data_IF_975760185962
#
_entry.id   IF_975760185962
#
_cell.length_a   1.000
_cell.length_b   1.000
_cell.length_c   1.000
_cell.angle_alpha   90.00
_cell.angle_beta   90.00
_cell.angle_gamma   90.00
#
_symmetry.space_group_name_H-M   'P 1'
#
loop_
_entity.id
_entity.type
_entity.pdbx_description
1 polymer ?
#
# COMPACT_ATOMS: atom_id res chain seq x y z
N UNK A 1 -13.93 -9.32 13.54
CA UNK A 1 -12.85 -9.10 13.18
C UNK A 1 -12.29 -8.18 13.09
N UNK A 2 -12.94 -6.95 12.45
CA UNK A 2 -12.54 -5.70 12.00
C UNK A 2 -12.38 -4.97 13.20
N UNK A 3 -13.10 -4.80 14.40
CA UNK A 3 -13.43 -4.21 15.09
C UNK A 3 -12.31 -4.40 16.41
N UNK A 4 -12.01 -5.84 16.34
CA UNK A 4 -11.01 -6.47 17.42
C UNK A 4 -9.40 -5.83 16.74
N UNK A 5 -9.46 -6.16 15.56
CA UNK A 5 -8.14 -5.22 14.62
C UNK A 5 -7.87 -4.05 15.04
N UNK A 6 -9.06 -3.22 14.99
CA UNK A 6 -9.12 -1.52 15.22
C UNK A 6 -8.57 -1.41 16.63
N UNK A 7 -9.22 -1.98 17.55
CA UNK A 7 -8.89 -2.04 18.96
C UNK A 7 -7.25 -2.39 19.29
N UNK A 8 -7.07 -3.58 18.44
CA UNK A 8 -5.60 -4.24 19.12
C UNK A 8 -4.72 -3.07 17.61
N UNK A 9 -4.96 -2.22 16.84
CA UNK A 9 -4.52 -1.13 16.48
C UNK A 9 -4.18 -0.09 17.26
N UNK A 10 -4.84 0.28 17.92
CA UNK A 10 -5.37 1.35 19.11
C UNK A 10 -4.30 1.27 20.17
N UNK A 11 -4.62 0.20 21.06
CA UNK A 11 -3.20 -0.41 21.94
C UNK A 11 -1.88 -0.81 21.38
N UNK A 12 -2.02 -0.85 20.25
CA UNK A 12 -0.61 -0.60 19.16
C UNK A 12 0.22 0.52 19.51
N UNK A 13 -0.58 1.44 19.00
CA UNK A 13 -0.26 2.90 18.99
C UNK A 13 -0.09 3.33 20.40
N UNK A 14 -0.73 3.13 21.46
CA UNK A 14 -0.51 4.05 22.69
C UNK A 14 0.75 3.51 23.16
N UNK A 15 0.96 2.06 22.98
CA UNK A 15 2.51 1.31 23.44
C UNK A 15 4.02 1.88 22.90
N UNK A 16 3.23 1.87 21.28
CA UNK A 16 4.31 2.36 20.51
C UNK A 16 4.32 3.22 20.03
N UNK A 17 4.25 4.65 20.20
CA UNK A 17 4.19 5.79 19.36
C UNK A 17 5.09 5.73 17.89
N UNK A 18 4.40 6.36 16.91
CA UNK A 18 5.16 6.45 15.80
C UNK A 18 4.30 6.27 14.37
N UNK A 19 4.11 6.64 13.69
CA UNK A 19 3.51 6.72 12.28
C UNK A 19 4.18 5.45 11.20
N UNK A 20 4.65 4.37 12.26
CA UNK A 20 4.71 3.16 11.55
C UNK A 20 4.47 2.15 12.79
N UNK A 21 3.79 2.58 13.71
CA UNK A 21 3.69 1.57 14.53
C UNK A 21 2.85 0.20 14.41
N UNK A 22 2.03 -0.10 13.50
CA UNK A 22 1.78 -1.08 12.75
C UNK A 22 3.11 -2.52 12.29
N UNK A 23 3.72 -1.73 12.34
CA UNK A 23 5.48 -2.26 12.08
C UNK A 23 6.50 -2.35 12.56
N UNK A 24 6.29 -2.11 13.77
CA UNK A 24 7.10 -2.44 15.36
C UNK A 24 7.25 -3.65 16.05
N UNK A 25 6.01 -4.48 15.97
CA UNK A 25 6.24 -6.14 16.35
C UNK A 25 5.92 -6.34 14.60
N UNK A 26 6.43 -7.66 14.93
CA UNK A 26 5.91 -8.98 13.93
C UNK A 26 4.55 -9.22 13.86
N UNK A 27 3.42 -9.37 12.98
CA UNK A 27 2.50 -10.16 13.13
C UNK A 27 2.18 -11.52 12.51
N UNK A 28 1.89 -12.41 13.52
CA UNK A 28 1.82 -14.28 12.96
C UNK A 28 0.10 -14.17 12.94
N UNK A 29 -0.02 -14.82 11.83
CA UNK A 29 -0.73 -15.58 12.18
C UNK A 29 -1.41 -17.39 12.74
N UNK A 30 -1.76 -17.54 14.02
CA UNK A 30 -1.86 -18.99 14.29
C UNK A 30 -2.62 -19.49 13.71
N UNK A 31 -2.68 -20.92 13.52
CA UNK A 31 -3.91 -21.71 12.53
C UNK A 31 -3.70 -23.17 12.82
N UNK A 32 -4.30 -24.38 13.39
CA UNK A 32 -4.06 -25.13 13.62
C UNK A 32 -5.71 -25.96 13.64
N UNK A 33 -5.57 -27.37 13.38
CA UNK A 33 -6.49 -28.44 13.34
C UNK A 33 -7.46 -28.40 14.72
N UNK A 34 -6.59 -28.23 15.59
CA UNK A 34 -7.52 -28.14 16.81
C UNK A 34 -6.88 -27.12 17.95
N UNK A 35 -8.33 -26.26 18.19
CA UNK A 35 -8.53 -24.82 18.99
C UNK A 35 -7.71 -25.17 20.22
N UNK A 36 -7.66 -26.37 21.23
CA UNK A 36 -7.48 -26.47 22.15
C UNK A 36 -5.39 -26.70 22.24
N UNK A 37 -4.88 -27.35 21.23
CA UNK A 37 -3.60 -27.42 20.50
C UNK A 37 -3.14 -25.32 20.46
N UNK A 38 -3.98 -25.02 20.05
CA UNK A 38 -3.36 -23.54 19.46
C UNK A 38 -3.87 -22.47 20.57
N UNK A 39 -4.99 -22.73 21.55
CA UNK A 39 -4.74 -21.70 22.83
C UNK A 39 -3.50 -22.30 23.72
N UNK A 40 -3.39 -23.53 23.87
CA UNK A 40 -2.26 -24.03 25.07
C UNK A 40 -0.82 -23.46 24.61
N UNK A 41 -0.86 -23.46 23.27
CA UNK A 41 0.08 -23.20 22.76
C UNK A 41 0.74 -21.70 22.81
N UNK A 42 -0.64 -20.81 23.00
CA UNK A 42 -0.05 -19.37 23.02
C UNK A 42 -0.34 -18.84 24.63
N UNK A 43 -1.78 -18.99 24.87
CA UNK A 43 -2.31 -18.83 25.76
C UNK A 43 -0.82 -19.06 27.44
N UNK A 44 -0.77 -20.42 27.47
CA UNK A 44 0.41 -20.95 28.10
C UNK A 44 1.54 -20.25 28.29
N UNK A 45 2.20 -19.81 26.76
CA UNK A 45 3.26 -19.74 26.68
C UNK A 45 4.51 -18.99 27.76
N UNK A 46 3.66 -18.53 28.52
CA UNK A 46 4.34 -17.71 29.73
C UNK A 46 4.63 -16.28 29.20
N UNK A 47 4.20 -15.79 27.85
CA UNK A 47 4.81 -14.29 27.52
C UNK A 47 4.03 -13.47 28.05
N UNK A 48 5.32 -12.42 27.95
CA UNK A 48 4.66 -11.22 28.63
C UNK A 48 3.61 -10.09 27.78
N UNK A 49 2.30 -10.11 28.14
CA UNK A 49 0.65 -9.18 27.43
C UNK A 49 1.18 -7.81 27.66
N UNK A 50 1.90 -6.55 26.99
CA UNK A 50 2.13 -5.26 27.58
C UNK A 50 1.15 -4.89 27.24
N UNK A 51 0.31 -5.34 25.83
CA UNK A 51 -0.83 -4.49 25.34
C UNK A 51 -2.18 -4.87 26.06
N UNK A 52 -2.10 -5.50 27.20
CA UNK A 52 -3.70 -5.98 27.55
C UNK A 52 -3.87 -7.67 27.02
N UNK A 53 -4.88 -7.95 27.81
CA UNK A 53 -5.45 -9.33 27.72
C UNK A 53 -6.13 -9.53 26.16
N UNK A 54 -5.81 -10.71 25.74
CA UNK A 54 -6.26 -10.97 24.36
C UNK A 54 -7.65 -10.37 23.94
N UNK A 55 -7.89 -10.35 22.72
CA UNK A 55 -8.99 -9.57 22.09
C UNK A 55 -9.35 -10.29 21.33
N UNK A 56 -10.66 -11.09 21.98
CA UNK A 56 -11.40 -11.83 20.56
C UNK A 56 -12.27 -11.27 20.02
N UNK A 57 -12.78 -11.71 19.10
CA UNK A 57 -13.99 -11.58 18.18
C UNK A 57 -14.06 -12.65 16.61
N UNK A 58 -15.23 -13.41 16.82
CA UNK A 58 -15.55 -13.43 14.85
C UNK A 58 -14.84 -14.61 14.94
N UNK A 59 -14.40 -15.63 16.26
CA UNK A 59 -13.03 -16.65 15.44
C UNK A 59 -11.77 -16.34 15.54
N UNK A 60 -11.70 -15.12 16.24
CA UNK A 60 -10.21 -14.52 15.89
C UNK A 60 -9.64 -13.83 17.56
N UNK A 61 -8.71 -14.66 17.49
CA UNK A 61 -8.23 -13.60 18.81
C UNK A 61 -6.58 -13.02 18.69
N UNK A 62 -6.45 -11.71 18.96
CA UNK A 62 -5.50 -10.95 18.93
C UNK A 62 -4.85 -10.81 19.91
N UNK A 63 -3.14 -11.30 20.09
CA UNK A 63 -2.33 -11.04 21.20
C UNK A 63 -1.14 -10.08 20.84
N UNK A 64 -1.17 -9.18 21.92
CA UNK A 64 0.24 -8.43 21.74
C UNK A 64 1.70 -9.10 22.71
N UNK A 65 2.49 -9.27 22.68
CA UNK A 65 3.47 -9.35 23.74
C UNK A 65 4.83 -8.21 23.03
N UNK A 66 5.81 -8.44 24.02
CA UNK A 66 6.91 -7.81 24.15
C UNK A 66 7.74 -7.47 22.69
N UNK A 67 7.19 -8.67 21.87
CA UNK A 67 8.60 -8.92 20.84
C UNK A 67 7.63 -9.38 19.46
N UNK A 68 6.39 -9.44 19.77
CA UNK A 68 5.63 -9.83 18.38
C UNK A 68 4.19 -10.08 18.66
N UNK A 69 3.52 -9.93 17.88
CA UNK A 69 2.02 -9.94 17.89
C UNK A 69 1.19 -11.31 16.93
N UNK A 70 0.11 -12.05 17.70
CA UNK A 70 -0.16 -13.18 17.10
C UNK A 70 -1.83 -13.02 16.81
N UNK A 71 -2.22 -13.27 15.51
CA UNK A 71 -3.86 -13.32 15.53
C UNK A 71 -3.87 -15.17 15.50
N UNK A 72 -4.63 -15.19 16.22
CA UNK A 72 -5.01 -16.40 16.45
C UNK A 72 -6.42 -16.78 15.66
N UNK A 73 -6.25 -17.72 14.67
CA UNK A 73 -7.50 -18.26 13.61
C UNK A 73 -8.27 -19.70 14.04
N UNK A 74 -9.42 -19.30 15.06
CA UNK A 74 -10.31 -20.52 14.74
C UNK A 74 -10.30 -21.70 13.43
N UNK A 75 -10.11 -23.00 13.21
CA UNK A 75 -10.81 -23.66 12.21
C UNK A 75 -11.90 -23.01 11.48
N UNK A 76 -13.07 -22.39 11.88
CA UNK A 76 -14.34 -22.25 11.31
C UNK A 76 -13.42 -21.02 10.96
N UNK A 77 -13.07 -20.23 10.74
CA UNK A 77 -11.99 -18.97 9.88
C UNK A 77 -11.61 -19.54 8.82
N UNK A 78 -10.77 -20.14 9.07
CA UNK A 78 -9.90 -20.54 7.58
C UNK A 78 -10.28 -21.72 6.50
N UNK A 79 -11.28 -22.44 7.73
CA UNK A 79 -11.91 -23.65 6.71
C UNK A 79 -13.36 -22.98 5.84
N UNK A 80 -13.97 -21.62 6.19
CA UNK A 80 -14.92 -21.16 5.65
C UNK A 80 -14.12 -19.88 4.44
N UNK A 81 -14.03 -19.97 3.20
CA UNK A 81 -13.46 -19.01 2.63
C UNK A 81 -14.10 -17.86 2.54
N UNK A 82 -15.40 -17.35 2.98
CA UNK A 82 -15.46 -16.23 2.80
C UNK A 82 -15.36 -15.43 4.24
N UNK A 83 -14.99 -16.01 5.37
CA UNK A 83 -14.50 -15.83 6.95
C UNK A 83 -12.95 -15.22 6.33
N UNK A 84 -12.38 -16.44 5.52
CA UNK A 84 -11.00 -15.95 5.40
C UNK A 84 -10.64 -15.22 4.48
N UNK A 85 -11.12 -14.91 3.44
CA UNK A 85 -10.72 -13.63 2.62
C UNK A 85 -10.98 -12.50 3.25
N UNK A 86 -12.08 -12.23 4.33
CA UNK A 86 -12.09 -11.35 5.32
C UNK A 86 -11.05 -10.64 5.79
N UNK A 87 -10.50 -11.93 7.04
CA UNK A 87 -9.37 -11.38 7.68
C UNK A 87 -8.35 -11.33 6.83
N UNK A 88 -7.77 -11.84 5.42
CA UNK A 88 -6.94 -11.33 4.83
C UNK A 88 -7.41 -10.00 4.19
N UNK A 89 -8.58 -9.58 4.48
CA UNK A 89 -8.63 -7.98 3.97
C UNK A 89 -8.06 -6.90 4.71
N UNK A 90 -8.65 -7.70 6.10
CA UNK A 90 -8.51 -6.67 7.44
C UNK A 90 -7.10 -6.69 7.71
N UNK A 91 -6.16 -7.82 7.49
CA UNK A 91 -4.60 -7.64 7.84
C UNK A 91 -3.92 -6.62 6.84
N UNK A 92 -4.57 -6.47 5.29
CA UNK A 92 -3.78 -5.94 4.31
C UNK A 92 -4.36 -4.81 4.50
N UNK A 93 -5.62 -4.64 5.14
CA UNK A 93 -5.44 -3.00 5.49
C UNK A 93 -4.96 -2.41 6.74
N UNK A 94 -5.00 -3.38 7.46
CA UNK A 94 -3.70 -3.12 8.63
C UNK A 94 -2.31 -2.62 8.42
N UNK A 95 -1.90 -3.44 7.65
CA UNK A 95 -0.55 -3.45 7.21
C UNK A 95 -0.01 -3.44 5.50
N UNK A 96 -0.71 -2.91 4.99
CA UNK A 96 -0.78 -2.74 3.63
C UNK A 96 0.28 -3.03 2.66
N UNK A 97 1.61 -2.85 3.30
CA UNK A 97 3.19 -3.30 2.62
C UNK A 97 3.54 -4.28 3.01
N UNK A 98 3.23 -4.87 4.30
CA UNK A 98 3.28 -6.80 5.02
C UNK A 98 2.08 -6.83 5.57
N UNK A 99 1.38 -7.22 5.10
CA UNK A 99 -0.12 -8.10 5.74
C UNK A 99 0.03 -8.89 6.97
N UNK A 100 1.24 -9.70 6.95
CA UNK A 100 1.90 -10.38 8.36
C UNK A 100 3.18 -10.44 7.99
N UNK A 101 4.42 -11.38 9.13
CA UNK A 101 5.53 -11.88 9.05
C UNK A 101 5.66 -12.91 8.79
N UNK A 102 4.81 -14.17 9.07
CA UNK A 102 4.24 -15.61 9.06
C UNK A 102 3.28 -16.21 9.11
N UNK A 103 3.05 -17.49 9.37
CA UNK A 103 2.05 -18.78 9.68
C UNK A 103 2.75 -19.22 10.25
N UNK A 104 2.08 -19.86 11.80
CA UNK A 104 2.42 -20.71 12.97
C UNK A 104 1.14 -21.30 12.61
N UNK A 105 1.35 -22.95 12.45
CA UNK A 105 0.90 -23.87 12.03
C UNK A 105 0.90 -24.73 13.41
N UNK A 106 0.14 -25.11 14.40
CA UNK A 106 0.14 -25.63 15.37
C UNK A 106 -0.86 -27.27 15.17
N UNK A 107 0.24 -28.51 15.11
CA UNK A 107 -0.41 -29.63 15.01
C UNK A 107 -0.25 -30.25 16.26
N UNK A 108 -1.45 -30.75 16.85
CA UNK A 108 -1.68 -31.70 18.08
C UNK A 108 -0.14 -33.33 17.60
N UNK A 109 0.00 -33.40 18.22
CA UNK A 109 1.66 -34.82 18.33
C UNK A 109 0.86 -35.96 17.83
N UNK A 110 -0.84 -35.82 18.56
CA UNK A 110 -1.08 -37.69 18.63
C UNK A 110 -1.78 -37.92 17.06
N UNK A 111 -2.02 -36.79 16.38
CA UNK A 111 -2.33 -37.03 15.16
C UNK A 111 -1.56 -37.95 14.12
N UNK A 112 0.06 -37.88 14.31
CA UNK A 112 1.21 -38.34 13.81
C UNK A 112 1.12 -39.69 14.44
N UNK A 113 0.78 -40.02 15.89
CA UNK A 113 0.78 -41.39 16.08
C UNK A 113 1.23 -42.47 15.33
N UNK A 114 1.86 -43.62 15.15
CA UNK A 114 1.38 -44.49 14.29
C UNK A 114 0.60 -45.36 14.54
N UNK A 115 -0.14 -45.43 15.13
CA UNK A 115 -1.55 -45.72 15.66
C UNK A 115 -2.91 -44.94 15.80
N UNK A 116 -2.72 -43.57 15.12
CA UNK A 116 -3.64 -42.74 15.30
C UNK A 116 -4.76 -43.34 13.87
N UNK A 117 -6.07 -43.06 15.07
CA UNK A 117 -6.98 -44.42 13.92
C UNK A 117 -7.33 -43.60 12.55
N UNK A 118 -7.34 -42.20 12.30
CA UNK A 118 -7.92 -40.93 11.72
C UNK A 118 -7.35 -40.49 10.81
N UNK A 119 -6.02 -40.76 10.50
CA UNK A 119 -5.05 -39.76 9.72
C UNK A 119 -5.38 -39.76 8.16
N UNK A 120 -6.19 -40.56 7.53
CA UNK A 120 -6.73 -39.68 6.36
C UNK A 120 -7.74 -38.61 6.47
N UNK A 121 -8.23 -38.23 7.81
CA UNK A 121 -9.23 -37.64 8.00
C UNK A 121 -8.30 -36.22 8.02
N UNK A 122 -6.65 -36.04 9.01
CA UNK A 122 -5.66 -35.67 8.91
C UNK A 122 -4.99 -34.94 7.75
N UNK A 123 -4.90 -35.58 7.04
CA UNK A 123 -4.59 -35.70 5.13
C UNK A 123 -5.48 -34.95 4.25
N UNK A 124 -6.61 -34.90 4.74
CA UNK A 124 -7.86 -33.85 4.13
C UNK A 124 -7.94 -32.58 4.90
N UNK A 125 -8.35 -32.58 6.12
CA UNK A 125 -7.51 -31.18 6.53
C UNK A 125 -6.01 -30.37 6.59
N UNK A 126 -5.12 -31.61 6.08
CA UNK A 126 -3.95 -30.17 5.36
C UNK A 126 -3.98 -30.49 4.28
N UNK A 127 -5.21 -30.80 3.17
CA UNK A 127 -5.47 -30.16 1.69
C UNK A 127 -6.50 -29.34 2.13
N UNK A 128 -6.81 -28.90 3.07
CA UNK A 128 -8.49 -27.72 3.20
C UNK A 128 -7.36 -25.95 3.97
N UNK A 129 -6.45 -26.77 4.35
CA UNK A 129 -5.41 -25.86 5.29
C UNK A 129 -4.45 -25.38 4.12
N UNK A 130 -3.97 -26.17 3.04
CA UNK A 130 -3.37 -25.61 2.49
C UNK A 130 -3.84 -24.67 0.96
N UNK A 131 -5.56 -24.63 0.76
CA UNK A 131 -5.63 -24.25 0.02
C UNK A 131 -6.41 -22.68 0.53
N UNK A 132 -6.17 -22.33 1.86
CA UNK A 132 -6.14 -21.21 2.88
C UNK A 132 -4.70 -21.10 2.92
N UNK A 133 -3.75 -21.49 2.89
CA UNK A 133 -2.67 -21.17 2.93
C UNK A 133 -2.42 -20.48 1.24
N UNK A 134 -2.71 -20.87 0.48
CA UNK A 134 -2.47 -20.55 -0.93
C UNK A 134 -3.28 -18.87 -1.78
N UNK A 135 -4.35 -19.26 -0.54
CA UNK A 135 -5.21 -18.04 -0.97
C UNK A 135 -4.86 -17.28 -0.47
N UNK A 136 -4.32 -16.77 1.11
CA UNK A 136 -3.21 -16.01 1.32
C UNK A 136 -2.15 -15.27 0.90
N UNK A 137 -1.56 -16.47 0.22
CA UNK A 137 0.03 -15.91 -0.24
C UNK A 137 -0.77 -15.27 -1.57
N UNK A 138 -1.76 -15.73 -2.63
CA UNK A 138 -2.03 -15.02 -3.58
C UNK A 138 -2.55 -13.80 -3.65
N UNK A 139 -3.25 -13.41 -2.19
CA UNK A 139 -4.41 -12.11 -1.82
C UNK A 139 -2.64 -11.26 -1.31
N UNK A 140 -1.64 -11.67 -0.59
CA UNK A 140 -1.23 -11.56 0.03
C UNK A 140 -0.10 -10.54 -0.85
N UNK A 141 0.39 -11.22 -1.66
CA UNK A 141 1.30 -11.24 -2.81
C UNK A 141 2.60 -11.29 -2.37
N UNK A 142 2.62 -12.45 -1.38
CA UNK A 142 3.95 -12.48 -0.40
C UNK A 142 3.86 -13.91 -0.08
N UNK A 143 5.58 -14.41 -0.70
CA UNK A 143 5.83 -15.73 -0.02
C UNK A 143 6.07 -15.12 1.32
N UNK A 144 4.93 -16.35 2.03
CA UNK A 144 5.18 -16.51 3.79
C UNK A 144 5.38 -17.36 4.16
N UNK A 145 6.79 -17.18 4.88
CA UNK A 145 7.54 -18.44 6.06
C UNK A 145 6.57 -19.32 6.81
N UNK A 146 6.45 -20.13 6.84
CA UNK A 146 5.17 -21.30 7.87
C UNK A 146 6.38 -21.71 9.05
N UNK A 147 5.77 -21.66 10.21
CA UNK A 147 6.39 -22.24 11.12
C UNK A 147 5.37 -23.70 11.94
N UNK A 148 6.18 -24.71 11.75
CA UNK A 148 5.31 -25.78 12.37
C UNK A 148 5.38 -26.12 14.10
N UNK A 149 4.44 -26.29 14.34
CA UNK A 149 4.24 -26.81 15.83
C UNK A 149 3.89 -27.86 16.20
N UNK A 150 4.72 -28.58 16.11
CA UNK A 150 4.20 -29.75 17.31
C UNK A 150 3.51 -29.38 18.61
N UNK A 151 2.32 -29.61 19.01
CA UNK A 151 1.95 -29.38 20.80
C UNK A 151 0.98 -30.55 21.20
N UNK A 152 0.87 -30.47 22.02
CA UNK A 152 0.33 -31.40 23.25
C UNK A 152 1.10 -32.77 23.03
N UNK A 153 2.28 -32.44 23.14
CA UNK A 153 3.53 -33.14 23.19
C UNK A 153 3.38 -34.10 24.64
N UNK A 154 2.93 -34.02 25.65
CA UNK A 154 2.35 -34.56 26.88
C UNK A 154 1.87 -35.79 26.71
N UNK A 155 1.12 -36.35 25.49
CA UNK A 155 0.72 -37.60 25.46
C UNK A 155 1.95 -38.69 24.68
N UNK A 156 2.75 -37.82 24.31
CA UNK A 156 4.60 -38.93 24.08
C UNK A 156 4.92 -39.43 25.42
N UNK A 157 4.90 -40.88 25.64
CA UNK A 157 5.53 -41.39 26.48
C UNK A 157 7.30 -40.79 27.19
N UNK A 158 7.70 -40.23 27.95
CA UNK A 158 8.79 -40.00 28.20
C UNK A 158 9.04 -38.11 28.24
N UNK A 159 7.69 -37.75 27.64
CA UNK A 159 7.62 -35.87 27.63
C UNK A 159 7.30 -35.04 28.86
N UNK A 160 6.45 -35.84 30.04
CA UNK A 160 6.15 -35.22 31.07
C UNK A 160 7.82 -35.25 32.29
N UNK A 161 8.27 -36.40 31.99
CA UNK A 161 9.46 -36.65 32.64
C UNK A 161 10.78 -35.62 32.70
N UNK A 162 10.48 -34.82 31.48
CA UNK A 162 10.96 -33.40 30.85
C UNK A 162 11.14 -32.27 32.32
N UNK A 163 9.35 -32.35 32.66
CA UNK A 163 9.42 -31.24 33.79
C UNK A 163 10.09 -31.33 35.05
N UNK A 164 10.45 -32.95 35.19
CA UNK A 164 11.61 -33.03 36.89
C UNK A 164 12.64 -33.57 37.00
N UNK A 165 13.14 -33.52 35.03
CA UNK A 165 14.06 -33.65 35.13
C UNK A 165 15.25 -32.14 34.92
N UNK A 166 14.43 -31.35 33.80
CA UNK A 166 14.96 -30.19 33.25
C UNK A 166 14.73 -28.97 34.52
N UNK A 167 15.75 -28.26 34.27
CA UNK A 167 15.33 -27.13 34.99
C UNK A 167 14.44 -25.85 34.01
N UNK A 168 13.92 -25.14 34.79
CA UNK A 168 13.22 -23.63 34.72
C UNK A 168 13.88 -22.85 32.90
N UNK A 169 15.30 -22.90 33.20
CA UNK A 169 15.67 -22.25 31.97
C UNK A 169 15.90 -23.17 30.96
N UNK A 170 15.88 -24.68 30.74
CA UNK A 170 15.79 -25.58 30.03
C UNK A 170 14.46 -25.51 29.00
N UNK A 171 13.66 -25.47 29.95
CA UNK A 171 12.13 -25.74 29.46
C UNK A 171 11.41 -24.57 28.98
N UNK A 172 12.40 -23.54 29.06
CA UNK A 172 11.60 -22.38 28.75
C UNK A 172 12.40 -21.93 27.35
N UNK A 173 13.42 -22.44 26.91
CA UNK A 173 14.11 -22.59 25.43
C UNK A 173 13.31 -23.38 25.06
N UNK A 174 13.72 -22.99 23.30
CA UNK A 174 13.10 -23.42 21.93
C UNK A 174 14.11 -25.06 22.29
N UNK A 175 13.09 -25.49 21.64
CA UNK A 175 12.53 -27.31 21.32
C UNK A 175 12.55 -27.22 19.93
N UNK A 176 13.65 -27.43 18.90
CA UNK A 176 13.25 -27.35 17.62
C UNK A 176 14.13 -27.25 16.80
N UNK A 177 13.92 -26.96 15.43
CA UNK A 177 14.88 -26.83 14.03
C UNK A 177 14.40 -26.16 13.54
N UNK A 178 15.16 -24.85 13.19
CA UNK A 178 14.95 -23.92 12.32
C UNK A 178 15.84 -24.11 10.37
N UNK A 179 15.22 -23.80 9.57
CA UNK A 179 15.73 -24.07 8.15
C UNK A 179 17.49 -23.35 8.25
N UNK A 180 18.09 -24.01 8.01
CA UNK A 180 19.29 -22.84 7.48
C UNK A 180 18.94 -22.66 6.28
N UNK A 181 18.37 -22.43 5.54
CA UNK A 181 17.94 -22.52 3.87
C UNK A 181 17.85 -21.31 3.93
N UNK A 182 17.63 -20.52 2.70
CA UNK A 182 17.10 -19.26 2.14
C UNK A 182 15.81 -19.68 1.90
N UNK A 183 14.68 -18.78 2.00
CA UNK A 183 13.17 -18.77 2.07
C UNK A 183 12.71 -18.74 0.64
N UNK A 184 13.87 -18.94 -0.37
CA UNK A 184 13.50 -19.34 -1.41
C UNK A 184 13.34 -20.55 -2.12
N UNK A 185 13.96 -22.03 -0.73
CA UNK A 185 14.15 -22.86 -1.15
C UNK A 185 12.29 -23.71 -1.17
N UNK A 186 12.35 -24.76 -2.22
CA UNK A 186 11.47 -25.54 -1.96
C UNK A 186 11.22 -26.74 -1.00
N UNK A 187 10.42 -26.79 -0.62
CA UNK A 187 10.31 -28.00 0.62
C UNK A 187 10.49 -29.41 0.18
N UNK A 188 11.53 -30.14 1.02
CA UNK A 188 12.02 -31.13 0.66
C UNK A 188 11.30 -31.91 2.06
N UNK A 189 11.19 -33.49 1.23
CA UNK A 189 10.60 -34.33 2.60
C UNK A 189 12.26 -35.06 3.67
N UNK A 190 13.41 -34.56 3.25
CA UNK A 190 14.17 -34.76 4.15
C UNK A 190 14.56 -33.64 5.25
N UNK A 191 13.77 -32.53 4.85
CA UNK A 191 13.92 -31.16 6.05
C UNK A 191 13.18 -31.96 7.70
N UNK A 192 12.10 -32.68 7.36
CA UNK A 192 11.61 -33.34 8.35
C UNK A 192 12.33 -34.27 8.98
N UNK A 193 13.02 -35.14 8.71
CA UNK A 193 14.27 -35.97 9.15
C UNK A 193 15.41 -35.05 9.71
N UNK A 194 15.94 -33.82 9.27
CA UNK A 194 16.84 -33.08 9.28
C UNK A 194 16.75 -32.30 11.03
N UNK A 195 15.12 -31.96 10.87
CA UNK A 195 14.48 -31.48 12.28
C UNK A 195 14.78 -31.80 13.02
N UNK A 196 13.93 -33.59 13.29
CA UNK A 196 14.10 -34.61 14.15
C UNK A 196 15.52 -35.28 14.23
N UNK A 197 15.86 -35.10 13.92
CA UNK A 197 17.79 -35.21 13.94
C UNK A 197 18.26 -34.38 15.07
N UNK A 198 18.16 -32.86 14.57
CA UNK A 198 18.46 -31.74 15.46
C UNK A 198 17.78 -31.97 16.69
N UNK A 199 15.99 -32.44 17.36
CA UNK A 199 15.60 -31.51 18.43
C UNK A 199 16.19 -33.31 19.08
N UNK A 200 16.89 -34.15 17.80
CA UNK A 200 17.10 -35.64 18.98
C UNK A 200 18.24 -35.24 19.77
N UNK A 201 19.36 -35.02 19.32
CA UNK A 201 21.04 -33.84 19.29
C UNK A 201 20.63 -33.38 20.39
N UNK A 202 20.02 -32.29 20.23
CA UNK A 202 19.15 -31.21 21.58
C UNK A 202 19.17 -32.10 22.86
N UNK A 203 17.62 -33.56 22.47
CA UNK A 203 17.14 -33.95 24.06
C UNK A 203 18.63 -34.94 24.31
N UNK A 204 19.32 -34.95 24.13
CA UNK A 204 20.39 -36.01 24.46
C UNK A 204 21.56 -34.75 25.00
N UNK A 205 21.26 -33.92 24.67
CA UNK A 205 22.26 -32.97 25.35
C UNK A 205 21.88 -32.40 26.63
N UNK A 206 20.69 -32.11 26.61
CA UNK A 206 19.33 -31.89 27.63
C UNK A 206 19.60 -33.38 28.53
N UNK A 207 19.52 -34.45 27.82
CA UNK A 207 19.88 -35.66 29.05
C UNK A 207 21.35 -35.91 29.74
N UNK A 208 22.30 -35.22 28.60
CA UNK A 208 23.44 -35.69 29.99
C UNK A 208 23.37 -34.30 30.90
N UNK A 209 23.12 -33.04 30.98
CA UNK A 209 23.03 -31.87 31.38
C UNK A 209 22.39 -32.40 32.84
N UNK A 210 20.97 -33.00 32.60
CA UNK A 210 20.53 -33.75 33.62
C UNK A 210 21.30 -34.86 34.28
N UNK A 211 21.65 -35.79 33.63
CA UNK A 211 22.31 -36.82 34.08
C UNK A 211 23.83 -36.26 35.22
N UNK A 212 24.51 -35.31 34.85
CA UNK A 212 25.63 -34.64 35.49
C UNK A 212 25.04 -34.02 36.53
N UNK A 213 24.00 -33.40 36.82
CA UNK A 213 23.52 -32.41 37.58
C UNK A 213 23.30 -33.46 39.19
N UNK A 214 23.31 -34.95 39.06
CA UNK A 214 22.85 -36.03 40.08
C UNK A 214 21.51 -36.22 40.32
N UNK A 215 20.88 -35.70 39.35
CA UNK A 215 19.38 -35.68 39.23
C UNK A 215 18.67 -37.15 39.00
N UNK A 216 17.79 -37.52 40.00
CA UNK A 216 17.19 -39.28 40.24
C UNK A 216 16.02 -38.65 39.07
N UNK A 217 15.91 -39.05 37.99
CA UNK A 217 15.30 -39.28 36.87
C UNK A 217 14.30 -40.24 37.29
N UNK A 218 13.00 -39.62 37.06
CA UNK A 218 11.84 -40.91 37.63
C UNK A 218 11.36 -41.25 35.94
N UNK A 219 11.25 -42.67 36.06
CA UNK A 219 10.99 -43.54 34.57
C UNK A 219 11.82 -43.32 33.97
N UNK A 220 12.82 -43.00 33.89
CA UNK A 220 14.50 -43.38 33.78
C UNK A 220 14.00 -44.05 31.86
N UNK A 221 13.37 -45.05 32.03
CA UNK A 221 13.15 -45.52 30.63
C UNK A 221 12.36 -45.16 29.81
N UNK A 222 11.21 -44.56 29.95
CA UNK A 222 10.57 -43.52 29.06
C UNK A 222 11.74 -42.02 28.34
N UNK A 223 11.82 -41.78 29.72
CA UNK A 223 12.57 -40.45 29.21
C UNK A 223 13.75 -41.18 27.86
N UNK A 224 14.85 -41.91 28.18
CA UNK A 224 15.44 -42.20 27.81
C UNK A 224 14.79 -42.58 25.94
N UNK A 225 13.46 -42.78 25.92
CA UNK A 225 12.97 -43.33 25.02
C UNK A 225 11.97 -42.06 24.16
N UNK A 226 12.22 -41.23 24.54
CA UNK A 226 11.51 -39.90 24.28
C UNK A 226 12.32 -39.29 22.84
N UNK A 227 13.24 -39.41 22.82
CA UNK A 227 13.27 -39.46 21.36
C UNK A 227 13.12 -40.23 20.31
N UNK A 228 13.24 -41.57 20.19
CA UNK A 228 12.46 -42.60 19.78
C UNK A 228 11.15 -42.79 19.84
N UNK A 229 10.71 -42.01 20.45
CA UNK A 229 8.82 -42.18 20.17
C UNK A 229 8.57 -40.49 19.69
N UNK A 230 9.29 -39.48 19.47
CA UNK A 230 9.22 -38.53 18.62
C UNK A 230 9.86 -39.17 17.11
N UNK A 231 10.65 -39.65 16.92
CA UNK A 231 11.39 -40.52 15.59
C UNK A 231 9.86 -40.85 14.92
N UNK A 232 8.87 -41.80 15.57
CA UNK A 232 7.89 -42.11 15.07
C UNK A 232 6.59 -41.59 14.63
N UNK A 233 6.74 -39.86 15.02
CA UNK A 233 5.76 -39.40 14.12
C UNK A 233 6.45 -39.12 12.86
N UNK A 234 7.52 -39.04 12.43
CA UNK A 234 8.40 -38.69 11.17
C UNK A 234 7.20 -39.03 10.23
N UNK A 235 7.75 -40.25 9.71
CA UNK A 235 6.45 -40.57 8.88
C UNK A 235 5.42 -39.94 8.16
N UNK A 236 4.34 -39.76 9.16
CA UNK A 236 3.10 -39.40 9.22
C UNK A 236 3.66 -37.57 9.01
N UNK A 237 4.06 -36.92 9.53
CA UNK A 237 3.76 -35.87 9.49
C UNK A 237 4.67 -34.82 7.97
N UNK A 238 5.67 -36.56 7.66
CA UNK A 238 6.37 -36.16 6.40
C UNK A 238 5.26 -36.09 5.49
N UNK A 239 4.36 -37.24 5.62
CA UNK A 239 3.27 -37.10 4.51
C UNK A 239 2.30 -36.33 4.43
N UNK A 240 1.95 -35.89 5.69
CA UNK A 240 1.22 -34.20 5.75
C UNK A 240 1.80 -33.02 5.03
N UNK A 241 2.83 -32.71 5.83
CA UNK A 241 3.46 -31.49 5.25
C UNK A 241 3.94 -31.61 3.66
N UNK A 242 4.15 -33.02 3.01
CA UNK A 242 4.19 -32.83 1.65
C UNK A 242 2.77 -32.71 1.31
N UNK A 243 1.82 -33.33 1.88
CA UNK A 243 0.80 -32.65 1.06
C UNK A 243 0.43 -31.15 1.67
N UNK A 244 0.95 -30.91 2.88
CA UNK A 244 0.94 -29.17 2.97
C UNK A 244 1.53 -28.10 1.94
N UNK A 245 2.61 -28.71 1.96
CA UNK A 245 3.64 -27.61 1.17
C UNK A 245 3.75 -27.90 -0.56
N UNK A 246 3.25 -29.27 -0.83
CA UNK A 246 3.90 -29.43 -2.68
C UNK A 246 3.24 -28.51 -3.40
N UNK A 247 4.12 -27.68 -4.03
CA UNK A 247 3.58 -26.41 -5.16
C UNK A 247 2.83 -26.80 -5.90
N UNK A 248 1.33 -25.95 -5.85
CA UNK A 248 0.55 -26.32 -6.79
C UNK A 248 0.81 -25.36 -8.22
N UNK A 249 0.09 -25.55 -9.33
CA UNK A 249 0.00 -24.93 -10.41
C UNK A 249 0.26 -22.96 -10.10
N UNK A 250 -1.02 -22.82 -9.06
CA UNK A 250 -0.73 -21.41 -8.83
C UNK A 250 -0.46 -20.95 -7.25
N UNK A 251 0.75 -21.83 -6.54
CA UNK A 251 1.10 -21.62 -5.25
C UNK A 251 2.54 -22.23 -5.04
N UNK A 252 3.52 -21.20 -5.22
CA UNK A 252 4.75 -21.41 -4.37
C UNK A 252 4.80 -21.77 -2.75
N UNK A 253 3.88 -22.18 -2.48
CA UNK A 253 3.55 -22.91 -0.83
C UNK A 253 4.77 -23.52 -0.48
N UNK A 254 6.06 -23.31 0.30
CA UNK A 254 7.29 -24.11 0.02
C UNK A 254 8.36 -23.59 1.34
N UNK A 255 7.81 -22.43 1.51
CA UNK A 255 8.38 -21.96 2.56
C UNK A 255 8.21 -22.58 4.18
N UNK A 256 9.16 -23.78 4.73
CA UNK A 256 8.64 -23.98 5.90
C UNK A 256 10.35 -23.52 6.78
N UNK A 257 9.80 -22.80 7.31
CA UNK A 257 10.78 -22.21 8.29
C UNK A 257 11.79 -23.18 9.46
N UNK A 258 10.82 -24.00 9.83
CA UNK A 258 11.03 -24.24 11.16
C UNK A 258 10.55 -25.56 11.84
N UNK A 259 10.58 -26.36 12.43
CA UNK A 259 9.75 -27.55 13.34
C UNK A 259 10.19 -27.18 14.66
N UNK A 260 9.10 -27.24 15.56
CA UNK A 260 9.33 -27.02 17.52
C UNK A 260 8.21 -28.14 17.81
N UNK A 261 8.66 -28.54 18.80
CA UNK A 261 8.36 -29.40 19.73
C UNK A 261 7.94 -28.24 21.14
N UNK A 262 6.60 -28.78 21.21
CA UNK A 262 5.95 -27.97 22.58
C UNK A 262 5.27 -29.03 23.50
N UNK A 263 4.76 -28.44 24.36
CA UNK A 263 3.31 -29.70 25.32
C UNK A 263 3.51 -28.98 26.57
N UNK A 264 2.64 -29.62 27.69
CA UNK A 264 2.02 -29.20 28.94
C UNK A 264 2.76 -30.00 29.56
N UNK A 265 3.40 -29.79 31.06
CA UNK A 265 4.33 -30.54 31.85
C UNK A 265 3.21 -29.85 33.13
N UNK A 266 2.99 -31.13 34.10
CA UNK A 266 2.46 -30.41 35.89
C UNK A 266 3.78 -30.20 36.19
N UNK A 267 4.10 -29.19 37.22
CA UNK A 267 5.00 -28.90 37.51
C UNK A 267 5.13 -28.48 39.05
N UNK A 268 3.86 -28.74 39.88
CA UNK A 268 3.55 -28.73 41.25
C UNK A 268 3.95 -30.18 41.78
N UNK A 269 4.08 -29.93 43.09
CA UNK A 269 4.45 -31.02 43.92
C UNK A 269 2.90 -31.94 43.55
N UNK A 270 1.90 -31.36 43.98
CA UNK A 270 0.49 -31.81 43.72
C UNK A 270 -0.22 -32.30 42.41
N UNK A 271 0.39 -32.05 41.25
CA UNK A 271 -0.13 -32.21 39.64
C UNK A 271 -0.42 -30.94 38.99
N UNK A 272 -1.11 -29.70 40.07
CA UNK A 272 -2.00 -28.47 39.93
C UNK A 272 -1.82 -27.46 39.36
N UNK A 273 -0.41 -27.30 38.71
CA UNK A 273 -0.25 -26.63 37.96
C UNK A 273 0.30 -26.56 36.69
N UNK A 274 -0.05 -26.51 35.86
CA UNK A 274 -0.15 -26.95 34.20
C UNK A 274 0.97 -25.79 33.53
N UNK A 275 1.91 -26.49 33.10
CA UNK A 275 3.14 -25.30 32.22
C UNK A 275 3.69 -25.99 30.80
N UNK A 276 3.16 -24.57 30.06
CA UNK A 276 3.38 -24.83 28.56
C UNK A 276 5.18 -25.00 28.85
N UNK A 277 5.70 -26.22 27.71
CA UNK A 277 7.25 -25.90 27.73
C UNK A 277 7.89 -25.96 26.32
N UNK A 278 8.60 -24.94 26.13
CA UNK A 278 9.35 -24.89 24.92
C UNK A 278 8.63 -24.06 23.92
N UNK A 279 7.34 -23.21 24.21
CA UNK A 279 6.52 -22.65 23.92
C UNK A 279 7.42 -21.05 23.68
N UNK A 280 7.86 -20.51 25.05
CA UNK A 280 8.50 -19.55 25.30
C UNK A 280 9.89 -19.13 24.00
N UNK A 281 10.42 -20.05 24.21
CA UNK A 281 11.70 -20.48 23.64
C UNK A 281 11.54 -20.37 22.06
N UNK A 282 10.64 -20.86 21.45
CA UNK A 282 10.07 -21.23 20.69
C UNK A 282 9.67 -19.70 19.89
N UNK A 283 9.10 -19.15 20.19
CA UNK A 283 8.35 -17.97 20.15
C UNK A 283 9.19 -16.60 20.36
N UNK A 284 9.60 -16.14 21.63
CA UNK A 284 10.42 -15.42 21.73
C UNK A 284 11.83 -15.49 21.11
N UNK A 285 12.29 -16.42 20.93
CA UNK A 285 13.70 -16.80 20.34
C UNK A 285 14.16 -16.78 18.99
N UNK A 286 12.71 -17.60 18.64
CA UNK A 286 13.21 -18.37 17.32
C UNK A 286 11.80 -17.59 16.67
N UNK A 287 10.84 -17.19 16.54
CA UNK A 287 9.68 -17.22 15.41
C UNK A 287 9.92 -15.59 15.34
N UNK A 288 9.43 -14.39 16.99
CA UNK A 288 9.28 -13.51 16.62
C UNK A 288 10.83 -12.49 15.86
N UNK A 289 12.27 -12.66 16.38
CA UNK A 289 13.21 -12.35 15.85
C UNK A 289 13.39 -12.50 14.05
N UNK A 290 12.27 -13.68 13.70
CA UNK A 290 12.55 -14.05 12.35
C UNK A 290 11.60 -12.80 11.36
N UNK A 291 11.42 -11.76 11.98
CA UNK A 291 10.43 -11.00 10.98
C UNK A 291 11.00 -10.23 9.50
N UNK A 292 10.08 -9.89 8.65
CA UNK A 292 10.62 -9.84 7.53
C UNK A 292 10.96 -10.30 6.22
N UNK A 293 10.89 -11.79 6.89
CA UNK A 293 11.48 -12.72 5.79
C UNK A 293 10.57 -13.01 4.66
N UNK A 294 9.29 -12.70 5.28
CA UNK A 294 8.29 -12.65 3.83
C UNK A 294 8.59 -11.85 3.04
N UNK A 295 8.78 -12.17 1.62
CA UNK A 295 9.42 -11.94 0.34
C UNK A 295 8.09 -11.66 -0.59
N UNK A 296 8.22 -10.97 -1.30
CA UNK A 296 6.93 -10.55 -2.37
C UNK A 296 7.33 -11.48 -3.44
N UNK A 297 6.04 -12.00 -4.10
CA UNK A 297 6.13 -12.51 -5.00
C UNK A 297 5.69 -11.75 -6.67
N UNK A 298 6.15 -12.57 -7.44
CA UNK A 298 5.94 -12.13 -8.66
C UNK A 298 4.73 -11.47 -9.09
N UNK A 299 3.34 -12.02 -8.46
CA UNK A 299 2.58 -11.84 -8.45
C UNK A 299 2.23 -10.16 -7.61
N UNK A 300 2.78 -9.85 -6.83
CA UNK A 300 2.63 -8.85 -6.11
C UNK A 300 3.38 -7.78 -7.16
N UNK A 301 4.41 -8.01 -7.60
CA UNK A 301 4.96 -6.56 -8.85
C UNK A 301 4.05 -6.52 -9.96
N UNK A 302 3.72 -7.84 -10.27
CA UNK A 302 2.29 -8.46 -11.52
C UNK A 302 1.41 -6.94 -11.06
N UNK A 303 0.80 -7.04 -9.87
CA UNK A 303 -0.32 -5.94 -9.43
C UNK A 303 0.26 -4.66 -9.38
N UNK A 304 1.04 -4.31 -8.80
CA UNK A 304 1.82 -3.45 -8.05
C UNK A 304 1.75 -2.49 -9.48
N UNK A 305 2.44 -3.17 -10.46
CA UNK A 305 3.07 -2.82 -12.13
C UNK A 305 1.60 -2.37 -12.83
N UNK A 306 0.71 -3.30 -12.52
CA UNK A 306 -0.58 -2.84 -13.28
C UNK A 306 -1.05 -1.50 -12.60
N UNK A 307 -1.30 -1.27 -11.53
CA UNK A 307 -1.69 0.23 -10.77
C UNK A 307 -0.63 0.68 -11.32
N UNK A 308 0.55 0.73 -11.48
CA UNK A 308 1.54 1.91 -12.27
C UNK A 308 1.46 2.25 -13.51
N UNK A 309 1.13 1.45 -14.80
CA UNK A 309 0.73 1.27 -15.52
C UNK A 309 -0.35 1.80 -15.89
N UNK A 310 -1.96 2.01 -15.18
CA UNK A 310 -2.76 2.27 -15.15
C UNK A 310 -2.50 3.92 -15.08
N UNK A 311 -2.15 4.23 -13.92
CA UNK A 311 -1.54 5.73 -13.69
C UNK A 311 -0.66 6.27 -14.89
N UNK A 312 0.12 5.53 -15.38
CA UNK A 312 1.00 5.89 -16.75
C UNK A 312 -0.11 6.25 -17.80
N UNK A 313 -1.19 5.58 -18.37
CA UNK A 313 -1.78 6.01 -19.30
C UNK A 313 -2.92 6.83 -18.87
N UNK A 314 -3.15 7.27 -17.76
CA UNK A 314 -4.37 8.16 -17.33
C UNK A 314 -3.00 9.08 -17.49
N UNK A 315 -1.85 9.24 -16.91
CA UNK A 315 -1.06 10.34 -17.15
C UNK A 315 -0.69 11.09 -18.80
N UNK A 316 -0.80 9.80 -19.81
CA UNK A 316 -0.45 9.79 -20.87
C UNK A 316 -1.52 10.64 -21.37
N UNK A 317 -2.83 10.07 -21.27
CA UNK A 317 -4.30 10.08 -21.49
C UNK A 317 -4.70 12.04 -21.41
N UNK A 318 -4.24 12.27 -20.13
CA UNK A 318 -4.55 13.38 -19.73
C UNK A 318 -3.56 14.41 -20.86
N UNK A 319 -1.93 14.33 -21.12
CA UNK A 319 -1.38 15.10 -21.75
C UNK A 319 -1.72 15.24 -23.31
N UNK A 320 -2.16 13.73 -23.79
CA UNK A 320 -2.94 13.84 -25.09
C UNK A 320 -3.77 15.11 -25.48
N UNK A 321 -4.59 15.02 -23.91
CA UNK A 321 -5.83 15.65 -24.24
C UNK A 321 -5.59 17.35 -23.78
N UNK A 322 -4.43 17.72 -23.47
CA UNK A 322 -3.86 18.68 -23.16
C UNK A 322 -3.61 19.55 -24.56
N UNK A 323 -2.47 18.30 -25.24
CA UNK A 323 -1.90 18.76 -26.78
C UNK A 323 -2.80 19.18 -27.19
N UNK A 324 -3.86 18.04 -27.36
CA UNK A 324 -5.00 18.22 -28.44
C UNK A 324 -5.60 19.58 -27.86
N UNK A 325 -5.61 19.98 -26.46
CA UNK A 325 -6.65 21.40 -26.20
C UNK A 325 -5.78 22.67 -26.94
N UNK A 326 -4.19 22.77 -26.35
CA UNK A 326 -3.20 23.49 -27.26
C UNK A 326 -3.39 23.56 -28.33
N UNK A 327 -3.63 22.76 -29.35
CA UNK A 327 -3.40 22.36 -31.03
C UNK A 327 -5.34 23.35 -31.50
N UNK A 328 -6.20 22.92 -30.56
CA UNK A 328 -7.47 23.26 -30.69
C UNK A 328 -7.70 24.68 -31.44
N UNK A 329 -6.42 25.56 -29.49
CA UNK A 329 -6.50 26.83 -29.54
C UNK A 329 -5.61 27.62 -30.05
N UNK A 330 -4.77 27.12 -30.49
CA UNK A 330 -3.98 27.22 -31.78
C UNK A 330 -3.96 28.06 -33.05
N UNK A 331 -5.23 26.58 -33.86
CA UNK A 331 -5.61 26.98 -34.71
C UNK A 331 -7.07 27.78 -34.62
N UNK A 332 -7.94 27.91 -33.22
CA UNK A 332 -9.06 29.43 -33.08
C UNK A 332 -7.90 30.25 -33.32
N UNK A 333 -7.15 30.43 -32.75
CA UNK A 333 -6.05 31.48 -32.50
C UNK A 333 -5.50 32.19 -34.18
N UNK A 334 -4.90 31.19 -34.96
CA UNK A 334 -4.51 31.52 -36.50
C UNK A 334 -5.50 32.15 -36.98
N UNK A 335 -6.84 31.21 -36.84
CA UNK A 335 -7.67 32.04 -38.16
C UNK A 335 -8.35 33.10 -37.14
N UNK A 336 -8.07 34.12 -36.21
CA UNK A 336 -8.55 35.02 -35.74
C UNK A 336 -7.62 36.23 -35.78
N UNK A 337 -6.23 35.73 -35.78
CA UNK A 337 -5.03 37.16 -35.67
C UNK A 337 -5.07 37.44 -37.32
N UNK A 338 -5.07 36.81 -38.75
CA UNK A 338 -5.11 37.52 -39.92
C UNK A 338 -6.24 38.66 -40.01
N UNK A 339 -7.92 38.62 -39.80
CA UNK A 339 -8.54 39.45 -39.98
C UNK A 339 -8.03 40.61 -39.16
N UNK A 340 -7.53 40.57 -37.63
CA UNK A 340 -7.23 41.63 -37.23
C UNK A 340 -6.08 42.42 -37.26
N UNK A 341 -4.75 41.75 -37.82
CA UNK A 341 -3.38 42.27 -38.34
C UNK A 341 -4.41 43.25 -39.87
N UNK A 342 -5.02 42.69 -40.51
CA UNK A 342 -5.39 43.12 -41.89
C UNK A 342 -6.11 44.53 -41.56
N UNK A 343 -7.01 44.61 -40.33
CA UNK A 343 -7.81 45.69 -39.68
C UNK A 343 -6.64 46.90 -39.53
N UNK A 344 -5.54 46.37 -38.48
CA UNK A 344 -4.84 47.31 -38.00
C UNK A 344 -3.81 47.83 -39.11
N UNK A 345 -3.44 47.02 -39.80
CA UNK A 345 -2.83 47.45 -41.14
C UNK A 345 -3.45 48.54 -41.97
N UNK A 346 -4.78 48.14 -42.46
CA UNK A 346 -5.49 49.30 -42.74
C UNK A 346 -5.52 50.71 -42.62
N UNK A 347 -6.07 50.19 -41.31
CA UNK A 347 -5.81 51.92 -40.38
C UNK A 347 -4.71 52.18 -40.44
N UNK A 348 -3.29 52.18 -40.23
CA UNK A 348 -2.35 52.60 -40.46
C UNK A 348 -1.90 52.63 -42.29
N UNK A 349 -2.47 52.28 -42.50
CA UNK A 349 -2.29 53.00 -44.10
C UNK A 349 -3.00 53.72 -44.41
N UNK A 350 -4.16 53.94 -43.90
CA UNK A 350 -5.21 55.33 -43.98
C UNK A 350 -4.68 56.18 -42.88
N UNK A 351 -3.72 56.16 -41.90
CA UNK A 351 -2.97 57.40 -41.03
C UNK A 351 -2.08 57.61 -41.83
N UNK A 352 -1.08 57.23 -42.83
CA UNK A 352 0.00 57.45 -43.10
C UNK A 352 -0.60 58.03 -44.61
N UNK A 353 -1.84 57.88 -45.23
CA UNK A 353 -1.95 58.74 -46.34
C UNK A 353 -2.77 60.07 -45.72
N UNK A 354 -3.47 60.01 -44.47
CA UNK A 354 -3.44 61.14 -43.91
C UNK A 354 -2.22 62.17 -43.93
N UNK A 355 -1.46 61.56 -43.12
CA UNK A 355 -0.17 62.12 -42.88
C UNK A 355 0.69 62.64 -43.70
N UNK A 356 1.06 62.07 -44.94
CA UNK A 356 1.15 62.58 -46.44
C UNK A 356 0.30 63.79 -46.91
N UNK A 357 -0.69 63.34 -46.68
CA UNK A 357 -1.97 65.07 -47.24
C UNK A 357 -1.91 66.42 -46.44
N UNK A 358 -1.25 65.98 -44.96
CA UNK A 358 -1.13 67.16 -44.41
C UNK A 358 0.22 68.32 -44.96
N UNK A 359 0.99 67.44 -45.93
CA UNK A 359 2.27 68.13 -46.90
C UNK A 359 1.70 68.71 -48.09
N UNK A 360 0.95 68.85 -48.62
CA UNK A 360 -0.03 69.35 -49.59
C UNK A 360 -0.96 70.55 -49.03
N UNK A 361 -0.74 71.62 -49.51
CA UNK A 361 -1.76 72.90 -49.06
C UNK A 361 -3.40 72.85 -49.77
N UNK A 362 -4.25 72.18 -49.12
CA UNK A 362 -5.85 71.86 -49.91
C UNK A 362 -5.85 70.47 -49.88
N UNK A 363 -5.38 69.73 -49.70
CA UNK A 363 -5.64 67.85 -50.20
C UNK A 363 -6.80 67.34 -48.66
N UNK A 364 -6.07 68.34 -47.85
CA UNK A 364 -6.32 67.98 -46.29
C UNK A 364 -8.19 67.29 -46.39
N UNK A 365 -9.13 68.87 -46.82
CA UNK A 365 -10.06 68.78 -46.70
C UNK A 365 -11.23 67.49 -47.10
N UNK A 366 -10.60 67.30 -48.34
CA UNK A 366 -11.43 66.31 -49.17
C UNK A 366 -11.26 65.30 -48.80
N UNK A 367 -10.19 64.09 -48.24
CA UNK A 367 -9.72 63.06 -47.71
C UNK A 367 -10.17 63.04 -46.53
N UNK A 368 -10.16 64.30 -45.57
CA UNK A 368 -10.89 64.20 -44.16
C UNK A 368 -12.30 63.88 -44.26
N UNK A 369 -13.45 64.28 -44.87
CA UNK A 369 -14.24 64.44 -45.00
C UNK A 369 -15.14 62.83 -45.69
N UNK A 370 -13.95 62.63 -46.42
CA UNK A 370 -14.54 60.87 -47.08
C UNK A 370 -14.16 60.01 -46.58
N UNK A 371 -13.45 59.86 -45.72
CA UNK A 371 -12.06 58.69 -45.00
C UNK A 371 -12.40 58.83 -43.53
N UNK A 372 -12.63 60.19 -43.16
CA UNK A 372 -12.73 59.56 -41.44
C UNK A 372 -13.54 59.18 -40.84
N UNK A 373 -15.22 59.29 -41.57
CA UNK A 373 -16.65 58.01 -41.05
C UNK A 373 -16.08 56.67 -41.05
N UNK A 374 -15.32 56.39 -42.09
CA UNK A 374 -14.71 55.35 -42.71
C UNK A 374 -13.60 54.58 -41.94
N UNK A 375 -12.64 55.45 -41.70
CA UNK A 375 -11.51 54.90 -40.52
C UNK A 375 -12.61 54.67 -39.03
N UNK A 376 -13.42 55.74 -38.53
CA UNK A 376 -14.07 55.44 -37.06
C UNK A 376 -14.94 53.90 -37.62
N UNK A 377 -15.52 54.06 -38.42
CA UNK A 377 -16.25 52.85 -38.50
C UNK A 377 -15.16 50.95 -38.11
N UNK A 378 -14.22 51.66 -38.84
CA UNK A 378 -13.31 50.40 -39.19
C UNK A 378 -12.65 50.03 -37.48
N UNK A 379 -12.54 51.08 -37.16
CA UNK A 379 -11.62 51.60 -35.57
C UNK A 379 -12.92 50.84 -34.46
N UNK A 380 -14.37 51.37 -35.00
CA UNK A 380 -15.30 50.38 -34.06
C UNK A 380 -15.53 49.11 -34.20
N UNK A 381 -15.34 48.64 -35.35
CA UNK A 381 -15.13 47.03 -35.48
C UNK A 381 -14.31 46.24 -34.76
N UNK A 382 -13.01 46.95 -33.96
CA UNK A 382 -12.21 46.04 -33.17
C UNK A 382 -12.11 46.26 -32.01
N UNK A 383 -13.20 44.59 -32.16
CA UNK A 383 -13.48 44.46 -30.49
C UNK A 383 -12.30 43.76 -30.27
N UNK A 384 -11.83 44.23 -29.00
CA UNK A 384 -10.97 44.06 -27.78
C UNK A 384 -10.79 43.03 -27.19
N UNK A 385 -12.44 42.06 -27.02
CA UNK A 385 -12.69 40.95 -26.64
C UNK A 385 -12.27 39.49 -28.07
N UNK A 386 -11.96 39.67 -29.24
CA UNK A 386 -12.35 39.04 -30.07
C UNK A 386 -11.17 37.66 -30.02
N UNK A 387 -9.67 38.17 -28.93
CA UNK A 387 -8.79 37.47 -28.88
C UNK A 387 -9.13 36.76 -27.56
N UNK A 388 -10.19 36.55 -26.45
CA UNK A 388 -10.09 36.29 -25.45
C UNK A 388 -10.56 34.56 -25.66
N UNK A 389 -9.50 33.98 -25.32
CA UNK A 389 -9.66 31.93 -25.09
C UNK A 389 -9.58 31.70 -24.24
N UNK A 390 -10.06 30.52 -23.97
CA UNK A 390 -10.05 30.44 -22.54
C UNK A 390 -8.70 29.93 -22.31
N UNK A 391 -7.84 29.53 -22.83
CA UNK A 391 -6.13 29.21 -22.28
C UNK A 391 -5.63 30.27 -21.45
N UNK A 392 -5.45 31.44 -22.30
CA UNK A 392 -5.41 32.53 -21.04
C UNK A 392 -5.53 33.20 -20.55
N UNK A 393 -4.78 33.26 -19.12
CA UNK A 393 -5.18 33.33 -17.99
C UNK A 393 -6.04 34.98 -17.80
N UNK A 394 -7.73 35.13 -17.26
CA UNK A 394 -8.35 36.31 -17.20
C UNK A 394 -6.64 37.75 -16.99
N UNK A 395 -6.03 37.45 -15.89
CA UNK A 395 -4.95 38.51 -15.80
C UNK A 395 -4.14 39.15 -16.95
N UNK A 396 -4.16 38.55 -18.11
CA UNK A 396 -3.15 38.43 -19.47
C UNK A 396 -4.64 39.18 -20.47
N UNK A 397 -5.67 39.00 -20.09
CA UNK A 397 -6.88 40.15 -20.51
C UNK A 397 -7.53 41.36 -19.76
N UNK A 398 -6.85 41.12 -18.70
CA UNK A 398 -7.17 41.82 -17.48
C UNK A 398 -6.51 43.20 -17.99
N UNK A 399 -7.01 44.64 -18.54
CA UNK A 399 -6.19 45.79 -18.33
C UNK A 399 -4.70 46.15 -18.97
N UNK A 400 -4.14 45.23 -19.11
CA UNK A 400 -2.44 45.05 -18.97
C UNK A 400 -1.94 45.46 -20.39
N UNK A 401 -2.19 44.56 -21.06
CA UNK A 401 -1.20 45.29 -22.75
C UNK A 401 -2.07 45.38 -24.04
N UNK A 402 -2.73 44.58 -24.57
CA UNK A 402 -3.92 44.88 -25.92
C UNK A 402 -4.69 45.76 -25.60
N UNK A 403 -5.44 45.24 -24.78
CA UNK A 403 -6.71 46.31 -24.73
C UNK A 403 -6.52 47.54 -24.15
N UNK A 404 -5.36 48.15 -23.49
CA UNK A 404 -4.97 49.44 -23.01
C UNK A 404 -4.11 49.92 -23.99
N UNK A 405 -3.13 49.23 -24.60
CA UNK A 405 -2.94 49.92 -26.52
C UNK A 405 -3.98 49.94 -27.37
N UNK A 406 -4.66 48.98 -27.67
CA UNK A 406 -5.80 49.32 -28.78
C UNK A 406 -6.92 50.33 -28.23
N UNK A 407 -7.43 50.66 -27.10
CA UNK A 407 -8.16 51.73 -26.33
C UNK A 407 -7.06 52.93 -27.05
N UNK A 408 -5.71 52.90 -26.50
CA UNK A 408 -5.14 54.37 -26.08
C UNK A 408 -5.02 54.77 -27.78
N UNK A 409 -5.00 53.49 -28.72
CA UNK A 409 -4.75 53.80 -30.15
C UNK A 409 -5.96 54.50 -30.97
N UNK A 410 -7.05 53.94 -30.37
CA UNK A 410 -8.98 54.08 -30.73
C UNK A 410 -9.01 56.09 -30.04
N UNK A 411 -8.40 55.74 -28.78
CA UNK A 411 -8.59 57.30 -27.85
C UNK A 411 -7.80 58.06 -29.07
N UNK A 412 -6.49 57.95 -29.23
CA UNK A 412 -5.28 59.00 -30.20
C UNK A 412 -6.09 58.63 -31.35
N UNK A 413 -6.40 58.28 -32.61
CA UNK A 413 -7.31 58.52 -33.44
C UNK A 413 -8.54 58.85 -33.32
N UNK A 414 -9.20 58.87 -32.19
CA UNK A 414 -10.45 59.77 -32.01
C UNK A 414 -10.38 61.00 -31.69
N UNK A 415 -8.60 61.43 -31.05
CA UNK A 415 -8.54 62.53 -30.39
C UNK A 415 -7.97 63.58 -32.31
N UNK A 416 -7.39 62.69 -32.82
CA UNK A 416 -7.15 63.47 -33.57
C UNK A 416 -7.91 63.96 -35.14
N UNK A 417 -8.50 63.21 -35.22
CA UNK A 417 -9.92 63.09 -36.01
C UNK A 417 -10.77 64.08 -35.43
N UNK A 418 -11.22 63.84 -34.26
CA UNK A 418 -12.15 65.31 -33.91
C UNK A 418 -11.51 66.50 -33.69
N UNK A 419 -10.14 66.82 -33.15
CA UNK A 419 -9.72 67.80 -33.36
C UNK A 419 -9.46 68.90 -34.38
N UNK A 420 -9.02 67.88 -35.70
CA UNK A 420 -8.93 68.78 -36.96
C UNK A 420 -10.19 68.66 -37.68
N UNK A 421 -10.95 67.71 -37.40
CA UNK A 421 -12.46 67.82 -38.24
C UNK A 421 -12.85 69.58 -37.42
N UNK A 422 -12.92 69.76 -35.59
CA UNK A 422 -13.25 70.84 -35.43
C UNK A 422 -12.37 72.14 -35.29
N UNK A 423 -11.20 71.92 -35.71
CA UNK A 423 -10.44 73.15 -36.53
C UNK A 423 -10.62 74.01 -37.84
N UNK A 424 -11.01 72.75 -38.67
CA UNK A 424 -11.55 72.61 -39.83
C UNK A 424 -12.92 73.37 -39.67
N UNK A 425 -14.00 73.21 -39.32
CA UNK A 425 -15.81 73.75 -38.92
C UNK A 425 -15.10 75.20 -38.42
N UNK A 426 -14.17 75.47 -37.68
CA UNK A 426 -13.96 76.80 -36.68
C UNK A 426 -13.05 77.57 -37.65
N UNK A 427 -12.32 77.28 -38.72
CA UNK A 427 -11.64 78.46 -39.57
C UNK A 427 -12.92 78.31 -40.97
N UNK A 428 -13.69 77.36 -40.99
CA UNK A 428 -14.88 78.24 -41.82
C UNK A 428 -15.52 78.96 -41.56
N UNK A 429 -16.39 78.60 -40.32
CA UNK A 429 -17.06 80.13 -39.36
C UNK A 429 -16.21 81.19 -39.34
N UNK A 430 -14.34 81.10 -39.36
CA UNK A 430 -14.35 82.36 -38.95
C UNK A 430 -14.08 83.14 -40.02
N UNK A 431 -13.88 82.58 -41.36
CA UNK A 431 -13.96 82.91 -42.91
C UNK A 431 -15.30 83.58 -43.39
N UNK A 432 -16.45 82.68 -42.92
CA UNK A 432 -17.56 82.94 -43.04
C UNK A 432 -17.96 84.51 -42.21
N UNK A 433 -17.66 84.54 -40.67
CA UNK A 433 -17.25 85.86 -40.32
C UNK A 433 -16.71 86.92 -40.56
N UNK A 434 -15.83 86.80 -41.35
CA UNK A 434 -15.17 88.17 -42.13
C UNK A 434 -15.46 88.32 -43.11
N UNK A 435 -16.24 87.26 -44.06
CA UNK A 435 -16.78 87.61 -45.15
C UNK A 435 -18.01 88.56 -44.49
N UNK A 436 -18.82 87.72 -43.95
CA UNK A 436 -19.94 89.11 -43.47
C UNK A 436 -19.55 90.19 -43.11
N UNK A 437 -18.84 90.01 -41.84
CA UNK A 437 -18.23 92.24 -41.60
C UNK A 437 -17.80 92.64 -43.24
N UNK A 438 -17.19 92.16 -43.97
CA UNK A 438 -16.35 92.50 -44.95
C UNK A 438 -17.45 93.34 -46.18
N UNK A 439 -19.01 92.61 -46.25
CA UNK A 439 -19.81 93.36 -46.93
C UNK A 439 -20.91 94.00 -45.83
N UNK A 440 -20.73 94.14 -44.77
CA UNK A 440 -21.50 95.29 -43.99
C UNK A 440 -20.63 96.60 -43.98
N UNK A 441 -19.20 96.73 -44.61
CA UNK A 441 -18.69 97.84 -44.39
C UNK A 441 -18.28 98.45 -45.77
N UNK A 442 -19.61 98.09 -46.51
CA UNK A 442 -19.59 98.31 -47.71
C UNK A 442 -20.90 99.73 -48.14
N UNK A 443 -21.70 99.57 -46.71
CA UNK A 443 -22.98 100.30 -47.28
C UNK A 443 -22.96 101.60 -46.65
#
# INVERSE_FOLDING_TARGET
MARAARHFHANLRSTFPGSRSQYRLPLYVVIGPSEAATQSFIRDSSLATPMGPPLSSGGLTWSGFDRGAVAEADPVVYLQPARWRRLIRVLSRFRPHRPLDGVILVLPADAFDPQAPNFEQTIREAELIRKALAELENRAGMAIPIYCVLGQCENIPGFNSLGRVLDRKALMGPLGFVSPYSGAQVYHSEFVNEAFDSIGDRLQTLAMHALTANTKIPDRDSFFLLTRNLRKLVPKLEEYLSVLLTPGQYSRLSNLRGIYVTGSINTGVDGSSRQTVFAHGALQDRIFPEFAIAAPTANYWSGANRNVQRARFTVAGLSILGVFWLWAQHNMLGERIPPLLAAVSAVEGDFRRINNAKKRPGAVQEIFQSDAASILQRLSGIDPGYLKTPIVPKSYYGETFLQVDLRNLQSAAYAELWVNNIGVILSQQKNIVIFSNKKSSRI
#
